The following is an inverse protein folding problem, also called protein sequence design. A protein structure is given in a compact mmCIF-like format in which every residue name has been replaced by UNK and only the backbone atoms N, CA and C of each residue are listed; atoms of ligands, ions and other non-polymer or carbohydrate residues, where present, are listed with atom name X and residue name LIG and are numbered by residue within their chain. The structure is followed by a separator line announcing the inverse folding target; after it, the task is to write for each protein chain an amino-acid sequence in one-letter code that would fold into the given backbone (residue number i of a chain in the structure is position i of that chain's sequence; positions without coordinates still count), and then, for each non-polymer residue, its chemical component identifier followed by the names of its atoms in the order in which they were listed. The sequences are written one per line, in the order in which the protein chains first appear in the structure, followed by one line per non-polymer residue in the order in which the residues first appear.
data_IF_771214615912
#
_entry.id   IF_771214615912
#
_cell.length_a   1.000
_cell.length_b   1.000
_cell.length_c   1.000
_cell.angle_alpha   90.00
_cell.angle_beta   90.00
_cell.angle_gamma   90.00
#
_symmetry.space_group_name_H-M   'P 1'
#
loop_
_entity.id
_entity.type
_entity.pdbx_description
1 polymer ?
#
# COMPACT_ATOMS: atom_id res chain seq x y z
N UNK A 1 -21.78 5.47 -19.38
CA UNK A 1 -20.44 5.08 -19.26
C UNK A 1 -19.83 6.29 -18.50
N UNK A 2 -20.29 7.37 -18.15
CA UNK A 2 -19.70 8.01 -17.73
C UNK A 2 -19.58 8.80 -15.96
N UNK A 3 -20.89 8.35 -15.69
CA UNK A 3 -21.18 8.00 -14.26
C UNK A 3 -20.59 7.13 -13.52
N UNK A 4 -19.87 5.82 -13.75
CA UNK A 4 -19.31 5.01 -13.43
C UNK A 4 -17.88 5.25 -13.17
N UNK A 5 -17.49 5.95 -14.56
CA UNK A 5 -16.31 6.71 -13.99
C UNK A 5 -15.94 7.30 -13.07
N UNK A 6 -16.93 8.53 -13.08
CA UNK A 6 -17.23 9.85 -11.90
C UNK A 6 -17.14 8.86 -10.19
N UNK A 7 -18.10 7.59 -10.46
CA UNK A 7 -17.66 6.86 -9.05
C UNK A 7 -16.07 6.23 -8.24
N UNK A 8 -15.71 5.61 -9.49
CA UNK A 8 -14.25 5.25 -9.34
C UNK A 8 -13.26 5.97 -8.79
N UNK A 9 -13.37 7.28 -9.83
CA UNK A 9 -12.24 8.30 -9.53
C UNK A 9 -12.68 8.96 -7.95
N UNK A 10 -14.07 8.84 -7.95
CA UNK A 10 -14.47 9.42 -6.37
C UNK A 10 -13.88 8.28 -5.43
N UNK A 11 -14.36 7.23 -5.66
CA UNK A 11 -13.65 6.13 -3.99
C UNK A 11 -12.26 6.21 -4.52
N UNK A 12 -11.69 6.17 -5.34
CA UNK A 12 -10.03 6.25 -5.81
C UNK A 12 -9.75 7.34 -4.54
N UNK A 13 -10.11 8.98 -4.91
CA UNK A 13 -9.62 9.99 -4.05
C UNK A 13 -9.99 9.66 -2.59
N UNK A 14 -11.35 9.34 -2.57
CA UNK A 14 -11.50 9.15 -0.79
C UNK A 14 -10.78 7.97 -0.41
N UNK A 15 -9.99 6.83 -0.96
CA UNK A 15 -9.05 6.19 -0.59
C UNK A 15 -7.90 6.82 -0.37
N UNK A 16 -7.12 7.67 -0.93
CA UNK A 16 -6.19 8.33 -1.54
C UNK A 16 -6.19 9.32 0.30
N UNK A 17 -7.25 9.82 0.28
CA UNK A 17 -7.72 10.96 1.33
C UNK A 17 -6.98 10.12 2.82
N UNK A 18 -8.03 9.40 2.52
CA UNK A 18 -7.93 8.37 4.11
C UNK A 18 -6.26 7.50 3.89
N UNK A 19 -5.69 7.28 3.25
CA UNK A 19 -4.64 6.63 3.29
C UNK A 19 -3.47 7.97 3.67
N UNK A 20 -3.45 9.12 3.36
CA UNK A 20 -2.77 10.04 3.67
C UNK A 20 -2.80 10.60 4.59
N UNK A 21 -4.16 10.30 5.72
CA UNK A 21 -4.22 11.24 7.11
C UNK A 21 -4.34 10.05 8.00
N UNK A 22 -4.56 8.45 7.80
CA UNK A 22 -4.37 7.99 8.86
C UNK A 22 -2.68 7.39 8.66
N UNK A 23 -2.09 7.52 7.68
CA UNK A 23 -0.84 6.87 7.93
C UNK A 23 0.29 7.64 9.02
N UNK A 24 0.08 8.98 8.97
CA UNK A 24 0.92 9.98 10.05
C UNK A 24 0.15 9.62 11.39
N UNK A 25 -1.37 9.52 11.68
CA UNK A 25 -1.82 9.47 13.14
C UNK A 25 -1.35 7.82 13.43
N UNK A 26 -1.06 7.12 12.71
CA UNK A 26 -0.63 5.62 13.24
C UNK A 26 1.29 4.92 12.61
N UNK A 27 1.69 6.22 12.39
CA UNK A 27 2.86 6.22 12.39
C UNK A 27 3.64 5.48 13.98
N UNK A 28 4.16 4.64 13.83
CA UNK A 28 4.80 4.35 14.67
C UNK A 28 6.76 4.41 14.61
N UNK A 29 7.49 4.79 15.53
CA UNK A 29 8.69 5.01 14.61
C UNK A 29 9.34 3.98 13.94
N UNK A 30 9.76 4.39 12.59
CA UNK A 30 9.83 3.71 11.27
C UNK A 30 9.05 2.77 10.55
N UNK A 31 7.93 2.13 10.88
CA UNK A 31 6.66 1.41 10.55
C UNK A 31 4.99 2.51 10.09
N UNK A 32 4.87 2.28 9.06
CA UNK A 32 3.70 3.00 8.27
C UNK A 32 2.76 2.15 8.16
N UNK A 33 1.87 0.74 9.08
CA UNK A 33 1.25 0.18 9.16
C UNK A 33 -0.25 -0.15 8.37
N UNK A 34 -0.24 1.39 8.84
CA UNK A 34 -1.98 1.51 8.19
C UNK A 34 -1.91 2.05 6.73
N UNK A 35 -0.79 2.06 5.91
CA UNK A 35 -0.63 2.21 4.19
C UNK A 35 -0.69 1.32 3.64
N UNK A 36 0.00 -0.28 4.24
CA UNK A 36 0.00 -1.50 4.03
C UNK A 36 -1.57 -1.86 3.99
N UNK A 37 -2.30 -1.43 4.79
CA UNK A 37 -4.02 -1.90 5.51
C UNK A 37 -4.46 -0.89 4.16
N UNK A 38 -4.46 0.00 3.72
CA UNK A 38 -5.43 0.76 2.74
C UNK A 38 -4.54 0.06 1.35
N UNK A 39 -3.52 -0.02 0.86
CA UNK A 39 -2.69 -0.73 0.05
C UNK A 39 -4.08 -2.36 -0.43
N UNK A 40 -3.69 -2.93 0.49
CA UNK A 40 -4.56 -4.48 0.37
C UNK A 40 -5.68 -4.14 0.25
N UNK A 41 -6.98 -3.68 0.85
CA UNK A 41 -7.71 -3.48 0.84
C UNK A 41 -8.26 -2.50 -0.65
N UNK A 42 -7.39 -1.68 -1.02
CA UNK A 42 -7.59 -1.17 -2.47
C UNK A 42 -7.53 -2.23 -2.90
N UNK A 43 -6.22 -2.71 -3.18
CA UNK A 43 -5.96 -4.01 -3.85
C UNK A 43 -6.94 -4.87 -4.13
N UNK A 44 -7.65 -5.51 -2.98
CA UNK A 44 -9.17 -6.53 -2.85
C UNK A 44 -10.32 -5.65 -4.09
N UNK A 45 -10.25 -4.31 -3.59
CA UNK A 45 -12.01 -3.55 -3.96
C UNK A 45 -11.53 -3.09 -5.48
N UNK A 46 -10.94 -2.58 -5.62
CA UNK A 46 -9.85 -2.01 -6.94
C UNK A 46 -9.55 -2.36 -7.95
N UNK A 47 -8.78 -3.22 -7.69
CA UNK A 47 -8.00 -4.22 -8.38
C UNK A 47 -6.48 -3.63 -8.36
N UNK A 48 -5.49 -3.94 -9.05
CA UNK A 48 -4.29 -4.10 -9.04
C UNK A 48 -3.74 -2.45 -9.94
N UNK A 49 -4.41 -2.03 -11.10
CA UNK A 49 -4.21 -1.03 -11.77
C UNK A 49 -4.15 0.39 -10.55
N UNK A 50 -5.86 0.34 -10.57
CA UNK A 50 -6.08 1.68 -9.23
C UNK A 50 -5.61 1.52 -8.44
N UNK A 51 -5.07 0.49 -7.16
CA UNK A 51 -4.70 0.42 -6.21
C UNK A 51 -3.12 1.07 -6.79
N UNK A 52 -2.27 0.68 -7.23
CA UNK A 52 -1.28 1.09 -7.31
C UNK A 52 -1.11 2.90 -8.11
N UNK A 53 -2.03 2.84 -8.90
CA UNK A 53 -2.06 4.53 -8.90
C UNK A 53 -2.40 5.38 -7.63
N UNK A 54 -3.01 4.42 -6.79
CA UNK A 54 -3.75 5.31 -5.38
C UNK A 54 -2.22 4.83 -4.60
N UNK A 55 -1.70 3.99 -4.44
CA UNK A 55 -0.50 3.63 -3.78
C UNK A 55 0.78 5.12 -3.95
N UNK A 56 0.96 5.05 -5.46
CA UNK A 56 1.87 6.26 -6.52
C UNK A 56 1.23 7.74 -5.97
N UNK A 57 -0.02 7.74 -5.52
CA UNK A 57 -0.73 9.40 -5.69
C UNK A 57 -0.13 9.62 -3.89
N UNK A 58 -0.69 8.78 -2.82
CA UNK A 58 -0.78 8.74 -1.85
C UNK A 58 0.88 8.53 -1.54
N UNK A 59 1.93 8.39 -1.63
CA UNK A 59 3.05 8.37 -1.38
C UNK A 59 3.92 9.58 -2.19
N UNK A 60 3.33 10.48 -3.48
CA UNK A 60 3.27 11.52 -3.71
C UNK A 60 2.93 12.34 -2.74
N UNK A 61 2.14 12.64 -2.43
CA UNK A 61 1.47 13.64 -1.79
C UNK A 61 2.09 13.22 -0.33
N UNK A 62 2.52 12.31 0.79
CA UNK A 62 3.60 12.32 1.71
C UNK A 62 4.75 12.66 1.47
N UNK A 63 5.19 12.99 0.48
CA UNK A 63 6.58 12.92 0.32
C UNK A 63 6.43 14.45 0.44
N UNK A 64 5.47 14.76 -0.22
CA UNK A 64 5.79 16.81 -1.01
C UNK A 64 4.97 17.61 0.55
N UNK A 65 4.24 16.70 0.62
CA UNK A 65 2.85 17.64 2.43
C UNK A 65 4.09 17.18 3.67
N UNK A 66 4.32 15.95 3.97
CA UNK A 66 4.89 15.39 5.18
C UNK A 66 6.31 15.34 5.03
N UNK A 67 7.21 15.41 4.16
CA UNK A 67 8.55 15.48 4.09
C UNK A 67 9.19 13.99 4.65
N UNK A 68 8.49 13.16 4.05
CA UNK A 68 8.44 11.32 4.14
C UNK A 68 9.42 11.47 2.60
N UNK A 69 10.96 10.51 3.06
CA UNK A 69 11.69 10.27 2.42
C UNK A 69 11.36 9.40 0.98
N UNK A 70 11.43 9.70 -0.13
CA UNK A 70 11.28 8.81 -1.34
C UNK A 70 11.45 7.03 -1.14
N UNK A 71 11.83 6.86 -0.71
CA UNK A 71 12.02 5.27 0.42
C UNK A 71 10.64 4.84 0.44
N UNK A 72 9.74 5.16 1.03
CA UNK A 72 8.49 4.97 0.84
C UNK A 72 7.47 4.58 -0.48
N UNK A 73 7.95 5.55 -1.42
CA UNK A 73 7.16 5.52 -2.50
C UNK A 73 7.68 3.89 -3.53
N UNK A 74 8.69 3.46 -3.29
CA UNK A 74 8.68 1.88 -4.13
C UNK A 74 8.04 1.05 -3.39
N UNK A 75 8.02 1.33 -1.90
CA UNK A 75 7.31 0.30 -0.85
C UNK A 75 6.07 0.09 -1.13
N UNK A 76 5.39 1.31 -1.19
CA UNK A 76 3.97 1.03 -1.81
C UNK A 76 3.75 1.10 -3.05
N UNK A 77 4.50 1.20 -3.85
CA UNK A 77 3.52 1.08 -5.25
C UNK A 77 3.81 -0.54 -5.72
N UNK A 78 5.06 -0.94 -4.89
CA UNK A 78 5.21 -2.43 -5.43
C UNK A 78 4.59 -3.65 -4.37
N UNK A 79 4.06 -3.46 -3.04
CA UNK A 79 3.24 -3.52 -2.31
C UNK A 79 1.84 -3.49 -2.98
N UNK A 80 0.98 -2.45 -3.32
CA UNK A 80 -0.06 -2.30 -3.96
C UNK A 80 -0.53 -3.24 -5.67
N UNK A 81 0.15 -3.56 -6.00
CA UNK A 81 0.93 -4.00 -7.34
C UNK A 81 0.86 -5.51 -6.79
N UNK A 82 1.66 -6.07 -6.41
CA UNK A 82 1.75 -7.02 -5.87
C UNK A 82 0.70 -8.07 -5.17
N UNK A 83 -0.06 -7.20 -3.92
CA UNK A 83 -1.51 -7.15 -3.57
C UNK A 83 -2.46 -7.69 -4.55
N UNK A 84 -2.59 -6.64 -5.38
CA UNK A 84 -3.50 -6.57 -6.84
C UNK A 84 -3.41 -7.72 -7.24
N UNK A 85 -1.77 -7.68 -7.68
CA UNK A 85 -1.58 -9.16 -8.45
C UNK A 85 -1.85 -10.67 -7.94
N UNK A 86 -1.65 -10.34 -6.53
CA UNK A 86 -1.86 -12.32 -5.51
C UNK A 86 -2.98 -11.71 -5.25
N UNK A 87 -4.27 -10.93 -5.18
CA UNK A 87 -5.53 -10.99 -5.14
C UNK A 87 -6.18 -11.97 -6.42
N UNK A 88 -5.61 -11.33 -7.49
CA UNK A 88 -6.67 -11.70 -9.28
C UNK A 88 -5.94 -13.37 -9.06
N UNK A 89 -4.53 -13.37 -8.66
CA UNK A 89 -4.29 -14.93 -9.04
C UNK A 89 -5.06 -15.93 -7.91
N UNK A 90 -4.92 -15.55 -6.72
CA UNK A 90 -5.58 -16.48 -5.42
C UNK A 90 -7.12 -16.17 -5.20
N UNK A 91 -7.79 -15.20 -5.82
CA UNK A 91 -9.14 -14.97 -5.08
C UNK A 91 -9.24 -14.71 -3.99
N UNK A 92 -8.60 -14.79 -3.13
CA UNK A 92 -8.78 -14.69 -1.27
C UNK A 92 -7.54 -13.51 -0.95
N UNK A 93 -8.21 -12.70 -0.12
CA UNK A 93 -7.71 -11.86 0.50
C UNK A 93 -6.44 -11.99 1.32
N UNK A 94 -6.02 -12.97 1.70
CA UNK A 94 -4.81 -13.53 2.03
C UNK A 94 -3.52 -13.65 0.64
N UNK A 95 -4.19 -13.86 -0.72
CA UNK A 95 -2.90 -13.65 -1.42
C UNK A 95 -2.73 -12.09 -1.61
N UNK A 96 -3.58 -11.03 -1.29
CA UNK A 96 -3.37 -9.80 -1.57
C UNK A 96 -2.32 -9.35 -0.09
N UNK A 97 -2.43 -10.10 1.29
CA UNK A 97 -1.87 -9.43 2.31
C UNK A 97 -0.16 -10.41 1.69
N UNK A 98 -0.50 -11.24 1.29
CA UNK A 98 1.37 -12.07 0.64
C UNK A 98 1.47 -11.11 0.17
N UNK A 99 1.15 -10.75 -1.04
CA UNK A 99 1.60 -10.05 -2.35
C UNK A 99 2.03 -8.42 -2.01
N UNK A 100 1.12 -8.33 -0.76
CA UNK A 100 1.80 -7.05 0.24
C UNK A 100 3.25 -6.98 0.96
N UNK A 101 3.31 -8.56 1.66
CA UNK A 101 4.62 -8.61 2.46
C UNK A 101 5.35 -8.22 1.74
N UNK A 102 5.11 -9.42 0.53
CA UNK A 102 6.30 -9.24 -0.28
C UNK A 102 6.69 -8.19 -1.23
N UNK A 103 6.01 -7.75 -1.66
CA UNK A 103 6.07 -6.42 -2.59
C UNK A 103 6.79 -4.98 -1.38
N UNK A 104 6.55 -5.16 -0.60
CA UNK A 104 6.76 -3.54 0.63
C UNK A 104 7.74 -4.24 1.53
N UNK A 105 7.83 -5.49 1.77
CA UNK A 105 9.27 -6.25 2.66
C UNK A 105 10.23 -6.28 2.05
N UNK A 106 10.12 -7.25 1.01
CA UNK A 106 10.87 -8.12 -0.02
C UNK A 106 11.85 -7.06 -1.28
N UNK A 107 10.36 -6.64 -2.47
CA UNK A 107 11.32 -5.99 -3.22
C UNK A 107 11.26 -4.34 -2.86
N UNK A 108 10.27 -3.65 -2.02
CA UNK A 108 10.63 -2.78 -1.91
C UNK A 108 11.66 -1.65 -0.81
N UNK A 109 11.72 -2.83 0.17
CA UNK A 109 13.05 -2.66 0.85
C UNK A 109 14.51 -2.69 0.45
N UNK A 110 14.67 -3.74 -0.48
CA UNK A 110 16.09 -3.98 -1.61
C UNK A 110 15.67 -2.59 -3.04
N UNK A 111 14.75 -2.39 -3.46
CA UNK A 111 14.58 -1.18 -4.21
C UNK A 111 14.83 -0.02 -3.26
N UNK A 112 14.70 0.52 -2.10
CA UNK A 112 14.76 1.62 -1.18
C UNK A 112 16.30 1.75 -1.13
N UNK A 113 17.24 0.74 -0.95
CA UNK A 113 18.41 1.10 -0.82
C UNK A 113 19.32 1.81 -2.26
N UNK A 114 19.12 1.58 -3.75
CA UNK A 114 19.90 2.27 -4.50
C UNK A 114 19.04 3.55 -4.99
N UNK A 115 17.79 3.83 -4.25
CA UNK A 115 17.36 5.45 -3.98
C UNK A 115 17.51 6.11 -3.46
N UNK A 116 18.28 5.20 -2.33
CA UNK A 116 18.64 5.99 -1.05
C UNK A 116 19.93 6.53 -1.04
N UNK A 117 20.71 5.71 -1.71
CA UNK A 117 22.02 6.33 -2.14
C UNK A 117 22.15 7.39 -3.14
N UNK A 118 21.27 7.02 -4.57
CA UNK A 118 21.19 8.65 -5.17
C UNK A 118 20.68 9.52 -4.27
N UNK A 119 19.43 9.49 -3.55
CA UNK A 119 19.35 10.90 -3.29
C UNK A 119 20.09 11.28 -1.77
N UNK A 120 20.96 10.50 -1.14
CA UNK A 120 21.43 11.18 0.71
C UNK A 120 22.96 10.67 -0.24
N UNK A 121 23.51 10.10 -1.32
CA UNK A 121 24.83 10.30 -1.68
C UNK A 121 26.00 9.60 -0.21
N UNK A 122 24.94 8.66 0.51
CA UNK A 122 25.90 8.26 1.49
C UNK A 122 25.61 6.45 1.21
N UNK A 123 26.84 6.40 1.16
CA UNK A 123 27.09 4.77 0.98
C UNK A 123 27.08 4.29 1.96
N UNK A 124 26.58 4.09 3.38
CA UNK A 124 26.56 2.90 4.12
C UNK A 124 25.88 1.87 3.60
N UNK A 125 26.51 0.77 3.57
CA UNK A 125 25.95 -0.62 3.66
C UNK A 125 25.35 -1.19 4.33
N UNK A 126 24.78 -0.97 5.31
CA UNK A 126 23.97 -1.42 6.98
C UNK A 126 22.77 -0.28 6.64
N UNK A 127 22.24 0.04 5.90
CA UNK A 127 20.80 0.44 6.18
C UNK A 127 19.84 -0.21 5.49
N UNK A 128 19.89 -1.35 4.84
CA UNK A 128 19.08 -2.21 4.48
C UNK A 128 18.52 -3.60 5.50
N UNK A 129 20.06 -3.30 6.48
CA UNK A 129 19.38 -4.06 7.34
C UNK A 129 18.41 -3.57 8.49
N UNK A 130 18.47 -2.14 8.84
CA UNK A 130 17.79 -1.46 9.64
C UNK A 130 16.77 -1.06 8.82
N UNK A 131 16.00 -1.10 7.84
CA UNK A 131 15.09 -0.57 6.79
C UNK A 131 14.23 -1.58 6.51
N UNK A 132 14.89 -3.19 6.40
CA UNK A 132 13.96 -4.32 6.16
C UNK A 132 13.08 -4.78 7.07
N UNK A 133 13.95 -4.93 8.29
CA UNK A 133 12.45 -4.96 9.15
C UNK A 133 11.92 -4.32 9.53
N UNK A 134 11.98 -3.31 9.15
CA UNK A 134 10.71 -2.22 9.73
C UNK A 134 9.47 -1.89 8.26
N UNK A 135 10.15 -2.34 6.84
CA UNK A 135 9.37 -2.75 6.04
C UNK A 135 8.34 -3.65 6.19
N UNK A 136 9.15 -4.95 7.01
CA UNK A 136 8.42 -5.95 6.99
C UNK A 136 7.42 -5.98 8.04
N UNK A 137 7.81 -5.49 9.27
CA UNK A 137 7.06 -5.24 10.61
C UNK A 137 5.58 -4.61 9.95
N UNK A 138 6.39 -2.94 9.57
CA UNK A 138 4.63 -2.19 8.86
C UNK A 138 3.92 -3.05 7.89
N UNK A 139 4.71 -4.02 7.10
CA UNK A 139 3.69 -4.69 6.19
C UNK A 139 3.09 -5.94 6.85
N UNK A 140 3.30 -6.79 7.64
CA UNK A 140 3.02 -7.56 7.88
C UNK A 140 1.46 -7.10 9.39
N UNK A 141 2.13 -6.26 9.66
CA UNK A 141 1.52 -5.67 10.83
C UNK A 141 -0.24 -5.05 10.42
N UNK A 142 0.23 -4.48 9.39
CA UNK A 142 -0.61 -3.40 8.14
C UNK A 142 -1.38 -4.29 7.67
N UNK A 143 -0.73 -5.55 7.15
CA UNK A 143 -1.63 -6.80 5.84
C UNK A 143 -2.27 -7.81 7.26
N UNK A 144 -1.96 -7.71 8.44
CA UNK A 144 -3.10 -8.77 9.30
C UNK A 144 -4.34 -7.99 9.45
N UNK A 145 -3.89 -6.40 9.62
CA UNK A 145 -5.34 -5.38 9.85
C UNK A 145 -6.12 -5.67 8.46
N UNK A 146 -5.57 -5.67 7.73
CA UNK A 146 -6.38 -5.77 6.70
C UNK A 146 -6.97 -6.88 6.30
N UNK A 147 -6.44 -8.21 6.45
CA UNK A 147 -7.52 -9.19 6.51
C UNK A 147 -8.53 -9.03 7.42
N UNK A 148 -7.90 -8.65 8.95
CA UNK A 148 -9.38 -8.72 9.70
C UNK A 148 -10.52 -7.77 9.19
N UNK A 149 -10.25 -6.15 8.46
CA UNK A 149 -10.71 -5.27 8.00
C UNK A 149 -11.76 -5.79 6.61
N UNK A 150 -10.78 -6.71 5.90
CA UNK A 150 -11.85 -7.54 4.65
C UNK A 150 -12.33 -8.52 4.94
N UNK A 151 -12.53 -9.14 5.94
CA UNK A 151 -13.44 -10.09 6.67
C UNK A 151 -14.63 -9.60 6.95
N UNK A 152 -14.57 -7.93 7.69
CA UNK A 152 -15.61 -7.68 7.66
C UNK A 152 -16.45 -7.02 7.03
N UNK A 153 -15.49 -6.34 5.87
CA UNK A 153 -16.37 -5.80 4.60
C UNK A 153 -16.76 -7.13 3.58
N UNK A 154 -16.14 -7.86 3.34
CA UNK A 154 -17.15 -9.38 3.01
C UNK A 154 -18.53 -9.69 3.83
N UNK A 155 -18.53 -9.57 5.31
CA UNK A 155 -19.58 -10.00 5.57
C UNK A 155 -20.79 -8.88 5.67
N UNK A 156 -20.38 -7.97 5.23
CA UNK A 156 -21.12 -6.51 4.83
C UNK A 156 -21.56 -6.78 3.57
N UNK A 157 -21.00 -7.28 2.23
CA UNK A 157 -21.67 -7.68 0.96
C UNK A 157 -20.47 -6.30 0.42
N UNK A 158 -19.89 -5.41 1.08
CA UNK A 158 -20.14 -3.73 0.35
C UNK A 158 -18.39 -3.99 -0.52
N UNK A 159 -17.69 -5.23 -0.28
CA UNK A 159 -16.52 -5.84 -1.03
C UNK A 159 -17.21 -5.98 -2.59
N UNK A 160 -18.80 -6.49 -2.53
CA UNK A 160 -18.58 -7.13 -3.65
C UNK A 160 -19.26 -5.72 -4.37
N UNK A 161 -19.88 -5.39 -3.55
CA UNK A 161 -20.45 -3.65 -4.07
C UNK A 161 -19.83 -3.13 -5.26
N UNK A 162 -18.73 -2.88 -4.13
CA UNK A 162 -17.58 -1.64 -4.26
C UNK A 162 -17.17 -2.38 -5.67
N UNK A 163 -16.74 -3.89 -6.13
CA UNK A 163 -15.91 -4.54 -7.12
C UNK A 163 -17.22 -4.40 -8.23
N UNK A 164 -17.94 -4.38 -8.28
CA UNK A 164 -19.22 -4.53 -9.57
C UNK A 164 -19.05 -2.85 -10.17
N UNK A 165 -18.33 -1.63 -9.33
CA UNK A 165 -17.91 -0.27 -9.45
C UNK A 165 -17.03 -0.30 -10.55
N UNK A 166 -15.50 -0.94 -10.26
CA UNK A 166 -14.68 -1.34 -10.94
C UNK A 166 -14.40 -2.58 -11.95
#
# INVERSE_FOLDING_TARGET
MTQNRVKRLAILAMMIALDVVLSPLFRIEGMAPMSSVVNVVAAVVMGPLYATVMAFACALLRMTLLGIPPLALTGAVFGALLAGIGYRIGRRSVWAAAGEILGTGLIGSLLSYPLMVWFTGSSQSLYWLVYTPRFFGGAISGSLIALFVLYELDHSGLTRRLQKIF
#
